data_IF_110608670038
#
_entry.id   IF_110608670038
#
_cell.length_a   1.000
_cell.length_b   1.000
_cell.length_c   1.000
_cell.angle_alpha   90.00
_cell.angle_beta   90.00
_cell.angle_gamma   90.00
#
_symmetry.space_group_name_H-M   'P 1'
#
loop_
_entity.id
_entity.type
_entity.pdbx_description
1 polymer ?
#
# COMPACT_ATOMS: atom_id res chain seq x y z
N UNK A 1 15.04 55.45 -8.66
CA UNK A 1 14.16 55.47 -8.80
C UNK A 1 13.24 55.88 -9.63
N UNK A 2 11.88 54.85 -9.86
CA UNK A 2 11.00 54.82 -10.75
C UNK A 2 10.88 53.94 -11.07
N UNK A 3 10.99 52.68 -11.55
CA UNK A 3 9.07 52.06 -11.45
C UNK A 3 8.72 52.10 -12.91
N UNK A 4 8.67 50.89 -13.76
CA UNK A 4 7.79 50.70 -14.37
C UNK A 4 7.26 49.52 -14.17
N UNK A 5 5.95 48.90 -13.71
CA UNK A 5 4.96 47.60 -13.34
C UNK A 5 4.50 47.19 -14.60
N UNK A 6 4.82 46.28 -14.42
CA UNK A 6 4.03 45.21 -15.70
C UNK A 6 2.91 44.60 -14.93
N UNK A 7 1.87 45.21 -15.05
CA UNK A 7 0.33 44.32 -15.07
C UNK A 7 0.36 42.73 -15.50
N UNK A 8 0.29 41.74 -15.06
CA UNK A 8 -0.21 40.84 -15.79
C UNK A 8 -1.44 40.16 -15.12
N UNK A 9 -2.50 40.35 -15.04
CA UNK A 9 -4.02 39.52 -14.72
C UNK A 9 -3.89 38.67 -13.49
N UNK A 10 -4.84 39.03 -12.79
CA UNK A 10 -5.58 38.18 -11.72
C UNK A 10 -6.62 37.22 -12.22
N UNK A 11 -6.29 36.15 -12.34
CA UNK A 11 -7.18 35.06 -12.36
C UNK A 11 -7.25 34.81 -10.82
N UNK A 12 -8.72 34.99 -9.96
CA UNK A 12 -9.31 34.20 -9.38
C UNK A 12 -10.27 33.48 -10.05
N UNK A 13 -9.91 32.24 -9.13
CA UNK A 13 -11.19 30.57 -9.23
C UNK A 13 -10.87 30.46 -8.21
N UNK A 14 -12.16 31.21 -7.48
CA UNK A 14 -12.77 30.98 -6.01
C UNK A 14 -13.80 30.13 -7.18
N UNK A 15 -14.64 28.84 -6.53
CA UNK A 15 -15.40 27.57 -6.95
C UNK A 15 -15.56 26.49 -7.83
N UNK A 16 -15.12 25.23 -7.18
CA UNK A 16 -15.00 24.38 -7.81
C UNK A 16 -14.92 23.52 -6.82
N UNK A 17 -15.40 22.21 -6.04
CA UNK A 17 -15.44 21.02 -5.16
C UNK A 17 -14.42 20.11 -5.78
N UNK A 18 -13.10 20.00 -5.00
CA UNK A 18 -12.45 19.23 -5.20
C UNK A 18 -12.16 18.75 -3.81
N UNK A 19 -13.77 17.83 -3.89
CA UNK A 19 -13.70 16.30 -3.08
C UNK A 19 -12.36 15.59 -4.35
N UNK A 20 -11.47 15.82 -3.57
CA UNK A 20 -10.14 15.01 -4.13
C UNK A 20 -10.61 13.69 -4.41
N UNK A 21 -10.87 13.04 -5.32
CA UNK A 21 -10.63 11.53 -5.93
C UNK A 21 -8.81 11.51 -5.67
N UNK A 22 -8.69 11.08 -4.53
CA UNK A 22 -7.08 10.53 -4.47
C UNK A 22 -6.99 9.63 -5.55
N UNK A 23 -5.70 9.89 -6.44
CA UNK A 23 -6.06 9.12 -7.77
C UNK A 23 -5.61 7.94 -7.35
N UNK A 24 -6.25 6.54 -7.61
CA UNK A 24 -6.35 5.19 -7.51
C UNK A 24 -5.02 5.04 -7.70
N UNK A 25 -4.43 4.13 -7.05
CA UNK A 25 -2.97 3.76 -7.29
C UNK A 25 -2.69 3.26 -8.78
N UNK A 26 -1.91 3.58 -9.49
CA UNK A 26 -1.35 2.86 -10.65
C UNK A 26 -0.88 1.19 -10.50
N UNK A 27 -1.86 0.35 -10.79
CA UNK A 27 -1.16 -0.97 -10.77
C UNK A 27 0.00 -1.04 -11.14
N UNK A 28 1.44 -1.54 -10.51
CA UNK A 28 2.54 -1.59 -10.74
C UNK A 28 3.10 -0.16 -9.74
N UNK A 29 2.72 0.10 -8.99
CA UNK A 29 3.39 1.16 -7.88
C UNK A 29 4.59 0.34 -7.00
N UNK A 30 5.10 0.92 -7.05
CA UNK A 30 6.44 0.39 -5.67
C UNK A 30 6.36 0.61 -4.19
N UNK A 31 6.13 -0.03 -3.63
CA UNK A 31 5.84 0.18 -2.11
C UNK A 31 7.15 0.64 -1.46
N UNK A 32 7.83 -0.80 -1.30
CA UNK A 32 9.19 -0.94 -0.92
C UNK A 32 10.28 -0.90 -1.80
N UNK A 33 11.20 -0.26 -1.65
CA UNK A 33 12.82 -0.32 -2.55
C UNK A 33 14.12 -0.47 -1.20
N UNK A 34 14.05 -1.75 -0.22
CA UNK A 34 14.80 -1.25 0.32
C UNK A 34 15.46 -2.28 0.99
N UNK A 35 17.48 -2.34 0.82
CA UNK A 35 17.71 -3.68 1.39
C UNK A 35 17.80 -4.86 0.25
N UNK A 36 17.39 -4.57 -1.20
CA UNK A 36 17.30 -5.96 -1.84
C UNK A 36 16.21 -6.17 -1.90
N UNK A 37 14.90 -5.83 -1.01
CA UNK A 37 13.56 -6.20 -0.99
C UNK A 37 12.62 -5.22 -1.85
N UNK A 38 12.27 -5.56 -3.14
CA UNK A 38 10.90 -4.62 -3.55
C UNK A 38 9.56 -5.35 -3.48
N UNK A 39 8.80 -4.40 -3.12
CA UNK A 39 7.32 -4.86 -3.26
C UNK A 39 6.88 -4.06 -4.02
N UNK A 40 5.47 -4.29 -4.96
CA UNK A 40 4.97 -3.65 -5.48
C UNK A 40 3.63 -4.33 -5.84
N UNK A 41 2.47 -2.89 -5.64
CA UNK A 41 0.99 -2.90 -5.65
C UNK A 41 0.71 -3.37 -6.65
N UNK A 42 0.00 -4.49 -6.99
CA UNK A 42 -0.51 -5.11 -8.57
C UNK A 42 -1.83 -5.20 -8.87
N UNK A 43 -2.44 -4.53 -7.63
CA UNK A 43 -4.24 -4.52 -8.39
C UNK A 43 -4.79 -5.11 -7.03
N UNK A 44 -6.42 -5.03 -6.72
CA UNK A 44 -6.99 -5.52 -5.96
C UNK A 44 -8.46 -6.12 -6.71
N UNK A 45 -8.95 -6.94 -5.63
CA UNK A 45 -9.95 -7.52 -6.20
C UNK A 45 -10.82 -7.28 -4.69
N UNK A 46 -12.33 -7.38 -4.94
CA UNK A 46 -13.11 -7.59 -3.97
C UNK A 46 -14.08 -8.37 -4.51
N UNK A 47 -13.94 -9.77 -3.72
CA UNK A 47 -15.11 -11.35 -4.00
C UNK A 47 -16.73 -10.93 -4.25
N UNK A 48 -17.61 -11.87 -4.14
CA UNK A 48 -18.62 -11.71 -4.13
C UNK A 48 -19.29 -12.02 -2.34
N UNK A 49 -18.36 -12.36 -1.40
CA UNK A 49 -18.72 -13.28 -0.38
C UNK A 49 -17.82 -11.92 0.77
N UNK A 50 -17.65 -10.52 0.44
CA UNK A 50 -17.11 -9.62 0.40
C UNK A 50 -15.93 -9.45 1.19
N UNK A 51 -15.06 -10.32 0.65
CA UNK A 51 -13.31 -10.69 1.02
C UNK A 51 -12.77 -9.65 0.12
N UNK A 52 -11.72 -8.93 0.55
CA UNK A 52 -10.98 -8.48 0.10
C UNK A 52 -9.49 -8.43 -0.54
N UNK A 53 -9.12 -8.78 -1.51
CA UNK A 53 -7.50 -9.30 -1.55
C UNK A 53 -6.71 -8.09 -2.52
N UNK A 54 -5.49 -7.37 -1.86
CA UNK A 54 -4.23 -6.61 -2.27
C UNK A 54 -3.54 -7.62 -2.93
N UNK A 55 -3.42 -7.34 -4.11
CA UNK A 55 -2.28 -8.45 -5.00
C UNK A 55 -0.59 -7.36 -4.76
N UNK A 56 0.07 -8.08 -4.59
CA UNK A 56 1.54 -7.48 -4.21
C UNK A 56 2.57 -8.71 -4.61
N UNK A 57 3.80 -8.14 -5.50
CA UNK A 57 4.77 -8.89 -6.22
C UNK A 57 5.81 -8.13 -5.32
N UNK A 58 6.47 -9.63 -4.63
CA UNK A 58 7.60 -9.43 -3.83
C UNK A 58 8.71 -10.05 -4.31
N UNK A 59 9.52 -9.32 -4.62
CA UNK A 59 11.10 -9.48 -5.15
C UNK A 59 11.90 -9.66 -4.38
N UNK A 60 12.82 -10.16 -4.18
CA UNK A 60 13.64 -10.90 -3.02
C UNK A 60 15.24 -10.73 -4.01
N UNK A 61 16.21 -9.01 -3.65
CA UNK A 61 17.48 -9.27 -4.83
C UNK A 61 18.43 -9.29 -2.73
N UNK A 62 18.40 -9.84 -2.16
CA UNK A 62 19.06 -9.62 -0.79
C UNK A 62 20.17 -10.58 -0.55
N UNK A 63 20.03 -11.61 -1.49
CA UNK A 63 20.78 -12.72 -1.37
C UNK A 63 20.54 -13.85 -0.36
N UNK A 64 19.76 -13.74 0.07
CA UNK A 64 19.20 -14.62 1.41
C UNK A 64 17.75 -15.19 1.27
N UNK A 65 17.19 -16.26 2.11
CA UNK A 65 15.67 -16.43 1.96
C UNK A 65 14.86 -15.16 3.26
N UNK A 66 13.69 -14.64 2.68
CA UNK A 66 13.04 -13.96 3.24
C UNK A 66 11.42 -14.48 3.39
N UNK A 67 10.71 -13.90 4.66
CA UNK A 67 9.38 -14.19 4.62
C UNK A 67 9.32 -12.60 5.05
N UNK A 68 8.14 -12.18 4.25
CA UNK A 68 7.51 -10.64 4.44
C UNK A 68 6.40 -11.59 5.17
N UNK A 69 5.65 -10.03 6.36
CA UNK A 69 4.22 -10.01 6.93
C UNK A 69 3.80 -8.85 6.81
N UNK A 70 2.88 -8.66 7.06
CA UNK A 70 1.94 -7.65 7.46
C UNK A 70 1.81 -7.14 8.86
N UNK A 71 1.64 -5.86 9.26
CA UNK A 71 1.78 -5.29 10.46
C UNK A 71 0.63 -3.96 10.91
N UNK A 72 0.18 -4.06 11.52
CA UNK A 72 -0.75 -2.68 12.22
C UNK A 72 -1.85 -2.50 10.87
N UNK A 73 -2.57 -3.22 10.27
CA UNK A 73 -3.26 -2.88 9.08
C UNK A 73 -4.91 -1.92 9.73
N UNK A 74 -4.60 -1.37 8.67
CA UNK A 74 -6.02 -0.15 8.46
C UNK A 74 -6.53 -0.36 7.27
N UNK A 75 -8.19 -0.34 7.10
CA UNK A 75 -8.62 -0.20 6.03
C UNK A 75 -9.65 1.11 6.06
N UNK A 76 -9.59 2.07 5.52
CA UNK A 76 -10.76 3.54 5.55
C UNK A 76 -10.22 3.85 7.04
N UNK A 77 -8.76 4.11 7.39
CA UNK A 77 -8.39 4.50 8.83
C UNK A 77 -9.16 3.74 10.23
N UNK A 78 -10.18 2.21 9.72
CA UNK A 78 -9.78 1.80 10.71
C UNK A 78 -9.06 0.49 10.81
N UNK A 79 -8.56 0.07 11.84
CA UNK A 79 -7.09 -0.20 12.33
C UNK A 79 -8.59 -1.63 12.46
N UNK A 80 -8.00 -3.06 12.06
CA UNK A 80 -8.28 -4.72 11.64
C UNK A 80 -7.73 -5.61 11.26
N UNK A 81 -7.74 -6.98 11.48
CA UNK A 81 -6.82 -7.87 11.28
C UNK A 81 -6.99 -8.17 9.66
N UNK A 82 -5.56 -8.25 9.14
CA UNK A 82 -5.64 -8.63 7.56
C UNK A 82 -4.22 -9.98 7.88
N UNK A 83 -4.27 -10.10 7.05
CA UNK A 83 -3.02 -11.72 6.60
C UNK A 83 -2.35 -11.82 5.04
N UNK A 84 -1.00 -11.58 5.63
CA UNK A 84 -0.34 -11.60 4.93
C UNK A 84 1.04 -12.10 4.82
N UNK A 85 1.63 -13.48 3.91
CA UNK A 85 2.56 -13.48 4.26
C UNK A 85 3.41 -14.02 2.89
N UNK A 86 4.49 -13.85 2.79
CA UNK A 86 5.01 -14.20 1.21
C UNK A 86 6.48 -14.64 1.77
N UNK A 87 6.51 -16.40 1.70
CA UNK A 87 8.23 -16.73 2.13
C UNK A 87 8.51 -16.33 -0.15
N UNK A 88 9.87 -16.13 0.19
CA UNK A 88 10.56 -15.70 -1.21
C UNK A 88 12.36 -16.25 -1.00
N UNK A 89 12.58 -17.19 -1.83
CA UNK A 89 13.71 -17.03 -1.83
C UNK A 89 14.92 -16.26 -2.67
N UNK A 90 15.93 -16.76 -2.47
CA UNK A 90 17.33 -15.09 -2.69
C UNK A 90 17.34 -15.63 -4.22
N UNK A 91 16.75 -14.05 -4.84
CA UNK A 91 16.78 -13.90 -6.65
C UNK A 91 15.42 -14.33 -7.04
N UNK A 92 14.50 -14.56 -6.62
CA UNK A 92 13.36 -14.98 -6.72
C UNK A 92 11.96 -13.87 -6.71
N UNK A 93 10.61 -13.91 -7.46
CA UNK A 93 9.83 -12.72 -7.14
C UNK A 93 8.46 -14.13 -6.73
N UNK A 94 7.94 -13.06 -5.51
CA UNK A 94 6.32 -14.01 -5.38
C UNK A 94 5.42 -13.06 -5.61
N UNK A 95 4.51 -13.68 -6.31
CA UNK A 95 3.08 -13.02 -6.40
C UNK A 95 2.13 -13.59 -5.44
N UNK A 96 1.52 -12.51 -4.20
CA UNK A 96 0.72 -12.88 -2.79
C UNK A 96 0.24 -11.57 -2.57
N UNK A 97 -0.87 -12.56 -2.01
CA UNK A 97 -2.14 -11.73 -1.63
C UNK A 97 -2.54 -10.89 -0.50
N UNK A 98 -2.43 -9.89 -0.06
CA UNK A 98 -3.07 -9.42 1.48
C UNK A 98 -4.38 -9.62 1.60
N UNK A 99 -5.10 -10.15 2.30
CA UNK A 99 -6.46 -10.49 2.46
C UNK A 99 -6.99 -10.13 3.67
N UNK A 100 -7.83 -8.98 3.60
CA UNK A 100 -8.67 -8.56 4.34
C UNK A 100 -10.39 -9.37 4.36
N UNK A 101 -10.64 -9.78 5.62
CA UNK A 101 -11.97 -10.69 5.61
C UNK A 101 -13.17 -9.87 5.62
N UNK A 102 -14.04 -10.53 5.35
CA UNK A 102 -15.27 -9.63 5.20
C UNK A 102 -16.06 -9.64 6.66
N UNK A 103 -15.73 -10.11 7.19
CA UNK A 103 -16.45 -10.18 8.80
C UNK A 103 -15.31 -9.11 9.18
N UNK A 104 -14.55 -8.50 9.06
CA UNK A 104 -13.50 -7.40 9.49
C UNK A 104 -14.03 -5.91 8.74
N UNK A 105 -14.26 -6.23 7.78
CA UNK A 105 -15.36 -4.87 7.59
C UNK A 105 -16.72 -4.37 7.92
N UNK A 106 -17.50 -5.92 7.93
CA UNK A 106 -18.95 -5.68 8.54
C UNK A 106 -18.73 -5.07 9.50
N UNK A 107 -17.92 -5.56 10.53
CA UNK A 107 -17.80 -5.32 12.03
C UNK A 107 -17.64 -3.32 12.39
N UNK A 108 -16.48 -2.78 11.08
CA UNK A 108 -16.91 -1.25 10.95
C UNK A 108 -17.60 -0.76 10.18
N UNK A 109 -18.81 -1.30 9.20
CA UNK A 109 -19.64 -1.01 8.34
C UNK A 109 -19.24 -0.63 7.02
N UNK A 110 -18.53 -1.34 6.84
CA UNK A 110 -17.78 -0.86 5.62
C UNK A 110 -17.87 -1.82 4.53
N UNK A 111 -18.37 -1.31 3.62
CA UNK A 111 -19.40 -2.26 1.83
C UNK A 111 -17.61 -1.91 0.77
N UNK A 112 -16.76 -1.58 1.01
CA UNK A 112 -15.50 -1.25 0.23
C UNK A 112 -14.65 -0.74 0.89
N UNK A 113 -13.31 -0.94 0.40
CA UNK A 113 -11.90 -0.39 0.86
C UNK A 113 -11.61 0.74 -0.07
N UNK A 114 -11.30 2.07 0.19
CA UNK A 114 -10.95 3.01 -0.62
C UNK A 114 -9.45 3.63 -0.35
N UNK A 115 -8.92 3.17 0.65
CA UNK A 115 -7.91 3.33 1.32
C UNK A 115 -7.30 1.98 1.79
N UNK A 116 -6.07 1.95 2.18
CA UNK A 116 -5.18 0.54 2.82
C UNK A 116 -4.13 1.46 4.11
N UNK A 117 -3.38 1.55 5.04
CA UNK A 117 -2.21 1.34 5.61
C UNK A 117 -1.68 0.45 6.01
N UNK A 118 -0.23 0.27 6.28
CA UNK A 118 -0.14 -1.18 6.88
C UNK A 118 1.48 -0.79 6.89
N UNK A 119 2.62 -1.71 8.30
CA UNK A 119 3.67 -2.35 7.78
C UNK A 119 3.84 -3.28 7.30
N UNK A 120 5.19 -3.51 6.68
CA UNK A 120 5.82 -4.80 6.40
C UNK A 120 6.86 -4.75 7.12
N UNK A 121 6.81 -6.43 7.74
CA UNK A 121 8.32 -6.78 8.43
C UNK A 121 8.10 -7.67 7.51
N UNK A 122 10.22 -7.80 7.75
CA UNK A 122 10.69 -8.68 6.73
C UNK A 122 12.13 -9.36 7.85
N UNK A 123 11.31 -10.56 7.98
CA UNK A 123 12.14 -11.61 8.61
C UNK A 123 13.07 -12.36 7.50
N UNK A 124 14.17 -13.19 8.16
CA UNK A 124 15.40 -13.92 7.46
C UNK A 124 13.90 -15.37 7.56
N UNK A 125 14.50 -15.71 5.93
CA UNK A 125 13.36 -16.88 5.86
C UNK A 125 13.80 -17.96 6.67
N UNK A 126 15.22 -18.26 6.88
CA UNK A 126 15.06 -19.56 8.04
C UNK A 126 15.16 -19.38 8.85
N UNK A 127 15.67 -18.14 9.54
CA UNK A 127 16.34 -17.97 11.36
C UNK A 127 15.00 -16.81 11.88
N UNK A 128 14.13 -16.72 10.92
CA UNK A 128 13.15 -15.56 11.82
C UNK A 128 13.39 -14.07 12.36
N UNK A 129 14.99 -14.14 11.94
CA UNK A 129 15.81 -12.56 12.76
C UNK A 129 15.08 -11.59 11.66
N UNK A 130 14.83 -10.80 12.13
CA UNK A 130 14.26 -9.39 11.42
C UNK A 130 15.15 -8.74 10.76
N UNK A 131 14.50 -8.84 9.56
CA UNK A 131 15.69 -7.86 8.47
C UNK A 131 15.31 -6.33 8.85
N UNK A 132 13.95 -6.15 8.41
CA UNK A 132 13.35 -4.74 8.02
C UNK A 132 12.30 -4.39 8.94
N UNK A 133 11.90 -3.47 9.44
CA UNK A 133 10.36 -3.26 9.34
C UNK A 133 10.38 -1.75 8.48
N UNK A 134 9.39 -1.31 7.26
CA UNK A 134 9.09 -0.58 6.19
C UNK A 134 8.67 0.85 7.61
N UNK A 135 8.40 1.62 7.39
CA UNK A 135 7.60 3.24 7.44
C UNK A 135 6.33 2.76 7.13
N UNK A 136 5.26 3.10 7.68
CA UNK A 136 3.88 3.05 7.45
C UNK A 136 3.63 3.43 6.24
N UNK A 137 3.17 2.08 5.10
CA UNK A 137 2.65 2.26 3.99
C UNK A 137 1.11 3.07 3.66
N UNK A 138 1.25 2.89 2.58
CA UNK A 138 -0.44 4.02 2.26
C UNK A 138 -0.49 3.61 0.66
N UNK A 139 -1.61 2.90 0.74
CA UNK A 139 -2.54 2.92 -0.96
C UNK A 139 -3.82 3.26 -0.49
N UNK A 140 -4.02 4.18 -1.81
CA UNK A 140 -5.61 4.56 -2.13
C UNK A 140 -6.09 3.08 -2.92
N UNK A 141 -7.23 3.53 -3.06
CA UNK A 141 -7.25 1.91 -3.73
C UNK A 141 -8.64 1.81 -4.77
#
# INVERSE_FOLDING_TARGET
>A
MKRCAALFLTVLLLCGVLTGCAPRPEKGQALVEERGVKVTYTGMEQAEDGDVALHLAVENNSGQPIVVNVQEFSANRCQMAASFASEVAAGETSHAVLTIPAGELERYGLDTVEEASFFLVVFHGDTLERILTTEQLHVDL
#
